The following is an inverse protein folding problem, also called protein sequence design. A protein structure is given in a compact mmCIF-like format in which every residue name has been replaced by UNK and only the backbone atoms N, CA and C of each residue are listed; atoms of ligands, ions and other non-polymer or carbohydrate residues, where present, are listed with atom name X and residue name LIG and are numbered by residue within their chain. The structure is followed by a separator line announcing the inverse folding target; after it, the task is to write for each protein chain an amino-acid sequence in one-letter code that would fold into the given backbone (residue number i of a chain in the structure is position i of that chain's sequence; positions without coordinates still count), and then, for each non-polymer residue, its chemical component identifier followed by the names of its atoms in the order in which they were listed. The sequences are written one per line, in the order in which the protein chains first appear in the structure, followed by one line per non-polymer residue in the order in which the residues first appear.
data_IF_579156797860
#
_entry.id   IF_579156797860
#
_cell.length_a   1.000
_cell.length_b   1.000
_cell.length_c   1.000
_cell.angle_alpha   90.00
_cell.angle_beta   90.00
_cell.angle_gamma   90.00
#
_symmetry.space_group_name_H-M   'P 1'
#
loop_
_entity.id
_entity.type
_entity.pdbx_description
1 polymer ?
#
# COMPACT_ATOMS: atom_id res chain seq x y z
N UNK A 1 -21.53 8.84 5.39
CA UNK A 1 -21.06 7.33 5.06
C UNK A 1 -19.91 7.08 5.61
N UNK A 2 -19.41 6.66 6.64
CA UNK A 2 -17.85 6.03 7.21
C UNK A 2 -17.59 4.98 6.01
N UNK A 3 -16.77 5.22 5.42
CA UNK A 3 -16.02 4.27 4.17
C UNK A 3 -15.63 3.45 4.76
N UNK A 4 -15.75 1.61 4.72
CA UNK A 4 -14.79 0.72 5.13
C UNK A 4 -13.61 0.59 4.13
N UNK A 5 -13.43 1.94 3.59
CA UNK A 5 -12.05 1.65 2.90
C UNK A 5 -11.01 1.87 3.37
N UNK A 6 -9.83 1.13 3.25
CA UNK A 6 -8.69 0.98 3.39
C UNK A 6 -8.33 2.20 2.96
N UNK A 7 -7.15 3.14 2.75
CA UNK A 7 -6.45 4.14 2.07
C UNK A 7 -5.07 3.65 2.98
N UNK A 8 -4.24 3.33 1.63
CA UNK A 8 -2.32 3.43 1.88
C UNK A 8 -1.76 4.42 0.80
N UNK A 9 -0.82 4.95 1.30
CA UNK A 9 0.02 5.92 0.12
C UNK A 9 1.28 5.59 0.37
N UNK A 10 1.85 4.69 -0.67
CA UNK A 10 3.26 4.15 -1.04
C UNK A 10 4.16 5.01 -2.23
N UNK A 11 5.28 5.45 -1.64
CA UNK A 11 6.02 6.38 -2.41
C UNK A 11 7.53 6.57 -1.92
N UNK A 12 8.30 6.08 -2.88
CA UNK A 12 9.79 5.18 -2.74
C UNK A 12 10.00 3.90 -1.99
N UNK A 13 8.94 3.40 -2.11
CA UNK A 13 9.25 1.63 -1.21
C UNK A 13 8.87 1.89 0.09
N UNK A 14 8.40 3.40 0.93
CA UNK A 14 8.10 3.42 2.31
C UNK A 14 6.56 4.13 2.13
N UNK A 15 5.47 3.67 3.08
CA UNK A 15 4.29 4.00 3.46
C UNK A 15 4.47 5.65 4.28
N UNK A 16 3.61 6.26 3.19
CA UNK A 16 3.36 8.00 3.61
C UNK A 16 2.50 8.28 4.50
N UNK A 17 1.54 7.53 4.13
CA UNK A 17 -0.29 7.17 5.09
C UNK A 17 -0.88 6.17 4.94
N UNK A 18 -1.82 6.16 6.51
CA UNK A 18 -2.07 5.52 6.40
C UNK A 18 -3.54 5.96 7.03
N UNK A 19 -5.00 5.53 6.35
CA UNK A 19 -5.80 5.82 7.06
C UNK A 19 -6.14 5.23 8.52
N UNK A 20 -7.30 5.29 9.43
CA UNK A 20 -7.72 4.43 10.12
C UNK A 20 -7.89 3.27 10.26
N UNK A 21 -9.00 3.07 8.89
CA UNK A 21 -9.97 1.99 8.37
C UNK A 21 -8.55 1.37 7.94
N UNK A 22 -7.50 1.25 7.00
CA UNK A 22 -6.34 0.78 6.60
C UNK A 22 -5.84 -0.38 7.81
N UNK A 23 -5.85 0.60 8.86
CA UNK A 23 -4.66 0.39 10.32
C UNK A 23 -5.88 -0.66 10.95
N UNK A 24 -6.88 -0.66 11.20
CA UNK A 24 -7.63 -1.15 12.37
C UNK A 24 -7.64 -3.05 11.15
N UNK A 25 -8.08 -2.60 9.88
CA UNK A 25 -7.96 -3.94 8.53
C UNK A 25 -6.68 -4.64 9.37
N UNK A 26 -5.28 -4.13 9.36
CA UNK A 26 -4.53 -4.69 9.37
C UNK A 26 -3.79 -5.09 11.14
N UNK A 27 -4.48 -4.98 11.88
CA UNK A 27 -4.48 -4.91 13.07
C UNK A 27 -2.61 -4.32 13.53
N UNK A 28 -2.17 -3.25 12.90
CA UNK A 28 -1.01 -2.56 12.99
C UNK A 28 -1.20 -0.87 13.33
N UNK A 29 -0.70 -0.37 14.29
CA UNK A 29 -0.86 1.07 14.58
C UNK A 29 -0.59 2.18 13.09
N UNK A 30 -1.14 3.12 13.15
CA UNK A 30 -0.22 4.20 11.57
C UNK A 30 1.28 4.16 11.87
N UNK A 31 1.25 4.97 13.25
CA UNK A 31 2.88 5.28 13.62
C UNK A 31 3.40 4.05 13.56
N UNK A 32 3.45 2.80 13.77
CA UNK A 32 4.03 1.22 13.20
C UNK A 32 3.94 1.28 11.69
N UNK A 33 3.39 1.71 11.24
CA UNK A 33 3.54 0.99 9.74
C UNK A 33 4.12 2.04 8.76
N UNK A 34 3.85 3.62 9.47
CA UNK A 34 4.91 4.41 8.95
C UNK A 34 6.41 4.69 9.52
N UNK A 35 6.80 3.57 10.22
CA UNK A 35 7.78 3.04 10.88
C UNK A 35 8.81 2.21 10.05
N UNK A 36 7.62 2.18 9.26
CA UNK A 36 8.46 0.37 8.09
C UNK A 36 9.63 0.93 7.23
N UNK A 37 10.65 0.23 7.32
CA UNK A 37 11.17 0.56 6.07
C UNK A 37 11.08 0.27 4.79
N UNK A 38 12.07 0.52 3.77
CA UNK A 38 11.80 0.18 2.18
C UNK A 38 11.27 -1.36 2.16
N UNK A 39 10.35 -1.16 1.26
CA UNK A 39 9.95 -2.72 1.08
C UNK A 39 9.16 -4.07 2.21
N UNK A 40 9.30 -2.84 3.31
CA UNK A 40 8.62 -4.18 4.72
C UNK A 40 7.29 -4.02 4.67
N UNK A 41 6.72 -3.24 3.64
CA UNK A 41 4.81 -3.15 3.72
C UNK A 41 4.47 -5.02 2.81
N UNK A 42 5.65 -5.30 2.58
CA UNK A 42 5.13 -6.67 1.79
C UNK A 42 5.43 -7.75 2.63
N UNK A 43 5.55 -7.62 4.51
CA UNK A 43 5.11 -8.66 5.29
C UNK A 43 3.63 -8.90 5.28
N UNK A 44 2.68 -7.85 4.93
CA UNK A 44 1.40 -8.09 5.16
C UNK A 44 0.83 -8.43 3.68
N UNK A 45 1.64 -8.40 2.78
CA UNK A 45 0.92 -9.24 1.60
C UNK A 45 1.04 -11.54 1.90
N UNK A 46 0.24 -11.94 1.01
CA UNK A 46 0.14 -13.02 0.76
C UNK A 46 1.38 -14.01 0.38
N UNK A 47 1.87 -14.73 0.48
CA UNK A 47 3.06 -15.64 -0.38
C UNK A 47 3.14 -15.75 -1.47
N UNK A 48 1.57 -15.93 -1.48
CA UNK A 48 1.01 -16.87 -2.92
C UNK A 48 0.92 -15.56 -3.79
N UNK A 49 0.75 -14.11 -3.60
CA UNK A 49 0.91 -13.27 -4.34
C UNK A 49 1.82 -12.30 -4.81
N UNK A 50 2.76 -12.46 -3.73
CA UNK A 50 3.73 -11.39 -3.42
C UNK A 50 4.55 -11.10 -4.66
N UNK A 51 4.57 -12.00 -5.59
CA UNK A 51 5.84 -11.52 -6.24
C UNK A 51 4.84 -10.75 -7.66
N UNK A 52 3.54 -10.86 -7.65
CA UNK A 52 2.24 -9.73 -8.65
C UNK A 52 2.46 -8.62 -8.03
N UNK A 53 2.84 -8.72 -6.58
CA UNK A 53 2.53 -7.35 -5.68
C UNK A 53 3.92 -6.69 -5.98
N UNK A 54 5.13 -7.60 -5.81
CA UNK A 54 6.15 -6.72 -5.92
C UNK A 54 6.65 -6.32 -7.31
N UNK A 55 5.96 -6.81 -8.32
CA UNK A 55 5.33 -6.19 -10.01
C UNK A 55 5.08 -5.16 -10.31
N UNK A 56 3.51 -4.86 -9.65
CA UNK A 56 2.70 -4.11 -9.04
C UNK A 56 3.35 -2.84 -8.35
N UNK A 57 3.74 -3.66 -7.63
CA UNK A 57 4.33 -1.96 -6.91
C UNK A 57 5.17 -0.84 -7.68
N UNK A 58 6.37 -1.82 -8.20
CA UNK A 58 7.08 -1.10 -8.88
C UNK A 58 6.69 -0.32 -10.01
N UNK A 59 5.71 -0.82 -11.36
CA UNK A 59 4.89 -0.56 -11.92
C UNK A 59 4.16 0.71 -11.56
N UNK A 60 3.59 0.89 -10.66
CA UNK A 60 2.91 2.16 -10.46
C UNK A 60 3.88 2.92 -9.75
N UNK A 61 4.71 2.87 -9.37
CA UNK A 61 5.28 3.68 -8.74
C UNK A 61 6.59 4.59 -9.71
N UNK A 62 6.74 4.02 -10.61
CA UNK A 62 7.22 4.37 -11.81
C UNK A 62 6.46 5.05 -12.34
N UNK A 63 5.29 4.85 -12.88
CA UNK A 63 4.65 4.70 -13.83
C UNK A 63 4.65 4.41 -15.00
N UNK A 64 5.39 3.19 -14.81
CA UNK A 64 5.53 2.24 -16.40
C UNK A 64 3.78 1.40 -16.48
N UNK A 65 3.65 1.42 -17.91
CA UNK A 65 2.68 0.42 -18.44
C UNK A 65 3.03 -1.06 -18.07
N UNK A 66 1.71 -1.58 -18.01
CA UNK A 66 0.95 -2.62 -17.63
C UNK A 66 1.12 -3.00 -15.92
N UNK A 67 0.99 -2.02 -15.72
CA UNK A 67 0.08 -1.81 -13.99
C UNK A 67 -1.51 -2.19 -14.02
N UNK A 68 -1.73 -3.35 -13.68
CA UNK A 68 -2.97 -3.84 -13.38
C UNK A 68 -4.12 -2.62 -12.38
N UNK A 69 -5.35 -2.17 -13.49
CA UNK A 69 -6.01 -1.00 -12.83
C UNK A 69 -6.26 -1.79 -11.60
N UNK A 70 -6.02 -0.46 -10.04
CA UNK A 70 -6.66 -0.69 -9.14
C UNK A 70 -7.24 0.33 -8.89
N UNK A 71 -8.47 0.94 -7.99
CA UNK A 71 -9.11 1.95 -7.26
C UNK A 71 -7.81 2.83 -7.15
N UNK A 72 -7.69 3.73 -7.69
CA UNK A 72 -6.26 5.22 -7.37
C UNK A 72 -6.70 6.01 -7.30
N UNK A 73 -7.23 6.82 -6.46
CA UNK A 73 -7.66 8.16 -5.95
C UNK A 73 -6.10 9.05 -6.27
N UNK A 74 -6.34 9.99 -7.21
CA UNK A 74 -5.18 11.13 -7.31
C UNK A 74 -6.03 11.82 -6.45
N UNK A 75 -4.63 12.12 -5.43
CA UNK A 75 -4.74 12.82 -4.37
C UNK A 75 -3.83 14.31 -5.05
N UNK A 76 -4.88 15.23 -5.00
CA UNK A 76 -4.34 16.85 -5.45
C UNK A 76 -3.57 17.30 -4.36
#
# INVERSE_FOLDING_TARGET
DSSLMGIVIIQDDVIKYVNQEFSDLLQYSAEEMMSWGQKEFYKIVSPETIELVKEQSLLKQKGLPGAIECLTGQFN
#
